data_IF_366016754201
#
_entry.id   IF_366016754201
#
_cell.length_a   1.000
_cell.length_b   1.000
_cell.length_c   1.000
_cell.angle_alpha   90.00
_cell.angle_beta   90.00
_cell.angle_gamma   90.00
#
_symmetry.space_group_name_H-M   'P 1'
#
loop_
_entity.id
_entity.type
_entity.pdbx_description
1 polymer ?
#
# COMPACT_ATOMS: atom_id res chain seq x y z
N UNK A 1 9.83 -5.34 18.28
CA UNK A 1 9.42 -3.92 16.86
C UNK A 1 10.71 -4.47 15.94
N UNK A 2 10.43 -4.52 15.03
CA UNK A 2 11.16 -5.26 13.81
C UNK A 2 11.83 -3.62 12.94
N UNK A 3 13.20 -3.67 12.91
CA UNK A 3 13.62 -2.41 12.51
C UNK A 3 14.60 -3.04 11.31
N UNK A 4 14.15 -2.02 9.86
CA UNK A 4 15.30 -2.53 9.22
C UNK A 4 16.00 -1.25 8.62
N UNK A 5 16.89 -1.58 7.50
CA UNK A 5 17.81 -0.44 6.80
C UNK A 5 16.60 0.63 6.44
N UNK A 6 17.46 2.13 5.95
CA UNK A 6 17.03 2.93 5.58
C UNK A 6 16.90 2.89 4.11
N UNK A 7 17.76 2.19 3.25
CA UNK A 7 17.69 1.38 1.79
C UNK A 7 17.05 0.45 2.36
N UNK A 8 16.02 -0.37 0.52
CA UNK A 8 15.61 -1.28 1.04
C UNK A 8 16.36 -1.67 -0.45
N UNK A 9 16.97 -2.81 -0.29
CA UNK A 9 17.95 -3.25 -1.48
C UNK A 9 16.90 -4.04 -2.98
N UNK A 10 17.01 -3.57 -4.07
CA UNK A 10 16.84 -3.79 -5.45
C UNK A 10 17.78 -5.63 -6.05
N UNK A 11 16.67 -5.75 -7.12
CA UNK A 11 17.15 -6.93 -8.18
C UNK A 11 18.23 -6.32 -8.68
N UNK A 12 18.67 -4.97 -9.12
CA UNK A 12 19.42 -4.16 -10.12
C UNK A 12 20.38 -4.43 -9.24
N UNK A 13 20.71 -3.79 -7.79
CA UNK A 13 22.00 -4.19 -7.10
C UNK A 13 22.74 -5.58 -7.02
N UNK A 14 21.45 -6.54 -6.72
CA UNK A 14 21.94 -7.54 -6.42
C UNK A 14 22.36 -8.26 -7.97
N UNK A 15 21.91 -8.11 -8.78
CA UNK A 15 22.16 -8.56 -10.60
C UNK A 15 23.43 -8.18 -10.59
N UNK A 16 23.88 -6.58 -10.56
CA UNK A 16 25.26 -5.98 -10.68
C UNK A 16 26.33 -5.82 -9.60
N UNK A 17 25.93 -6.69 -8.63
CA UNK A 17 27.05 -6.81 -7.66
C UNK A 17 27.49 -5.22 -6.49
N UNK A 18 26.47 -4.14 -7.18
CA UNK A 18 26.75 -3.06 -6.68
C UNK A 18 25.90 -2.66 -5.35
N UNK A 19 26.67 -2.48 -4.43
CA UNK A 19 25.64 -2.22 -2.76
C UNK A 19 25.64 -0.85 -3.12
N UNK A 20 24.33 0.33 -2.91
CA UNK A 20 24.55 1.79 -2.64
C UNK A 20 25.19 1.73 -0.72
N UNK A 21 25.70 2.84 -0.81
CA UNK A 21 26.24 3.40 0.60
C UNK A 21 24.79 3.61 0.90
N UNK A 22 24.23 3.00 2.40
CA UNK A 22 23.22 3.67 2.36
C UNK A 22 23.20 3.99 4.52
N UNK A 23 22.91 5.29 4.59
CA UNK A 23 22.63 5.54 6.23
C UNK A 23 22.55 4.37 6.71
N UNK A 24 23.64 4.67 7.87
CA UNK A 24 23.49 3.39 9.12
C UNK A 24 22.41 3.77 10.10
N UNK A 25 21.38 3.34 10.40
CA UNK A 25 20.20 3.81 11.03
C UNK A 25 18.76 2.62 11.18
N UNK A 26 18.62 2.43 12.40
CA UNK A 26 16.87 1.70 12.73
C UNK A 26 15.58 2.38 12.15
N UNK A 27 15.36 2.40 10.86
CA UNK A 27 13.95 2.36 10.34
C UNK A 27 12.69 1.59 10.53
N UNK A 28 12.23 2.23 11.33
CA UNK A 28 10.74 1.80 11.49
C UNK A 28 9.89 0.91 10.60
N UNK A 29 9.40 -0.07 10.29
CA UNK A 29 8.58 -0.32 9.02
C UNK A 29 8.48 -2.19 8.95
N UNK A 30 7.95 -2.61 7.85
CA UNK A 30 7.89 -3.36 7.58
C UNK A 30 9.06 -3.75 6.31
N UNK A 31 9.44 -4.73 6.57
CA UNK A 31 11.00 -5.04 5.79
C UNK A 31 10.76 -6.55 5.16
N UNK A 32 11.36 -7.17 3.78
CA UNK A 32 11.55 -8.06 3.42
C UNK A 32 12.63 -8.82 4.57
N UNK A 33 12.67 -10.38 4.80
CA UNK A 33 13.37 -10.68 5.60
C UNK A 33 15.07 -10.50 4.79
N UNK A 34 15.67 -10.90 5.70
CA UNK A 34 16.93 -11.27 5.56
C UNK A 34 17.39 -12.32 4.23
N UNK A 35 16.55 -12.71 3.41
CA UNK A 35 16.62 -13.72 2.29
C UNK A 35 15.40 -13.49 1.10
N UNK A 36 15.16 -11.96 0.75
CA UNK A 36 13.84 -11.51 0.15
C UNK A 36 14.56 -10.28 -0.05
N UNK A 37 13.68 -9.42 -1.30
CA UNK A 37 13.92 -8.18 -1.77
C UNK A 37 12.95 -7.79 -2.30
N UNK A 38 12.45 -6.52 -2.15
CA UNK A 38 11.43 -6.19 -2.28
C UNK A 38 11.15 -5.23 -3.76
N UNK A 39 10.17 -5.72 -4.52
CA UNK A 39 9.75 -5.43 -6.06
C UNK A 39 8.48 -4.75 -5.99
N UNK A 40 7.99 -3.91 -6.73
CA UNK A 40 7.04 -3.55 -6.78
C UNK A 40 5.52 -3.26 -5.25
N UNK A 41 6.58 -3.34 -4.59
CA UNK A 41 6.01 -3.45 -2.98
C UNK A 41 6.02 -4.68 -2.29
N UNK A 42 6.02 -6.26 -3.27
CA UNK A 42 6.48 -7.34 -2.89
C UNK A 42 7.61 -8.12 -2.42
N UNK A 43 7.57 -8.99 -1.57
CA UNK A 43 8.99 -9.36 -1.14
C UNK A 43 9.04 -10.47 -2.07
N UNK A 44 10.49 -10.60 -2.95
CA UNK A 44 10.77 -11.94 -3.35
C UNK A 44 12.10 -12.59 -3.26
N UNK A 45 12.02 -13.54 -3.51
CA UNK A 45 13.43 -14.51 -3.11
C UNK A 45 14.48 -13.69 -4.01
N UNK A 46 16.03 -13.39 -3.04
CA UNK A 46 17.21 -13.27 -3.72
C UNK A 46 17.33 -14.04 -5.25
N UNK A 47 16.99 -15.31 -5.30
CA UNK A 47 17.31 -16.30 -6.30
C UNK A 47 16.42 -16.48 -7.20
N UNK A 48 15.44 -15.12 -7.07
CA UNK A 48 14.29 -15.06 -7.83
C UNK A 48 14.97 -13.97 -8.70
N UNK A 49 15.43 -13.12 -8.02
CA UNK A 49 16.17 -11.54 -8.61
C UNK A 49 17.53 -11.69 -9.67
N UNK A 50 18.24 -12.74 -9.26
CA UNK A 50 19.21 -13.44 -9.72
C UNK A 50 18.87 -13.95 -11.22
N UNK A 51 17.82 -14.13 -11.25
CA UNK A 51 17.47 -15.54 -11.69
C UNK A 51 18.21 -16.50 -12.15
N UNK A 52 17.80 -17.90 -11.92
CA UNK A 52 17.85 -19.09 -12.43
C UNK A 52 19.87 -18.91 -13.37
N UNK A 53 20.93 -18.51 -12.96
CA UNK A 53 22.19 -19.31 -13.43
C UNK A 53 22.15 -21.01 -13.20
N UNK A 54 21.68 -21.58 -13.60
CA UNK A 54 21.98 -23.07 -13.57
C UNK A 54 23.52 -22.61 -14.94
N UNK A 55 24.17 -22.80 -14.20
CA UNK A 55 25.84 -23.11 -14.96
C UNK A 55 25.42 -23.32 -16.35
N UNK A 56 26.13 -22.81 -17.57
CA UNK A 56 26.41 -23.32 -18.66
C UNK A 56 26.31 -21.67 -19.46
N UNK A 57 27.85 -20.99 -19.50
CA UNK A 57 28.41 -20.80 -20.97
C UNK A 57 27.52 -19.31 -21.03
N UNK A 58 28.62 -18.08 -21.22
CA UNK A 58 28.93 -17.20 -21.95
C UNK A 58 28.26 -17.07 -23.15
N UNK A 59 27.03 -16.67 -23.32
CA UNK A 59 26.95 -15.94 -25.07
C UNK A 59 26.15 -14.62 -24.80
N UNK A 60 26.50 -13.40 -25.00
CA UNK A 60 26.02 -12.14 -25.14
C UNK A 60 24.99 -12.19 -26.19
N UNK A 61 23.49 -11.77 -25.93
CA UNK A 61 23.10 -10.76 -27.02
C UNK A 61 22.23 -10.04 -26.54
N UNK A 62 21.94 -8.56 -26.86
CA UNK A 62 20.71 -7.58 -25.86
C UNK A 62 19.81 -8.17 -26.74
N UNK A 63 18.53 -8.53 -26.33
CA UNK A 63 17.28 -8.76 -26.79
C UNK A 63 16.42 -7.80 -26.29
N UNK A 64 16.63 -7.13 -26.97
CA UNK A 64 15.61 -5.01 -27.14
C UNK A 64 14.11 -6.04 -26.34
N UNK A 65 14.08 -5.54 -25.09
CA UNK A 65 12.54 -6.10 -24.23
C UNK A 65 11.69 -4.42 -24.96
N UNK A 66 10.93 -4.92 -25.37
CA UNK A 66 9.95 -3.82 -26.16
C UNK A 66 8.88 -3.30 -25.12
N UNK A 67 9.21 -1.79 -25.24
CA UNK A 67 7.95 -1.67 -24.12
C UNK A 67 7.29 -0.62 -24.81
N UNK A 68 6.33 -1.59 -24.66
CA UNK A 68 5.05 -1.21 -25.81
C UNK A 68 3.77 -2.61 -24.94
N UNK A 69 4.00 -2.59 -23.86
CA UNK A 69 2.76 -3.11 -22.78
C UNK A 69 2.10 -2.16 -22.03
N UNK A 70 2.00 -0.74 -22.54
CA UNK A 70 1.42 -0.34 -21.81
C UNK A 70 -0.30 -0.07 -21.83
N UNK A 71 -1.04 -0.85 -21.18
CA UNK A 71 -2.40 -0.43 -21.67
C UNK A 71 -3.06 -1.68 -20.30
N UNK A 72 -2.93 -1.41 -19.48
CA UNK A 72 -3.83 -2.42 -18.23
C UNK A 72 -3.25 -1.51 -16.32
N UNK A 73 -3.33 -0.02 -17.32
CA UNK A 73 -3.47 1.28 -16.02
C UNK A 73 -5.07 0.92 -15.42
N UNK A 74 -5.77 -0.20 -15.33
CA UNK A 74 -7.55 -0.20 -14.87
C UNK A 74 -7.03 -1.19 -13.47
N UNK A 75 -6.09 -2.45 -13.50
CA UNK A 75 -6.24 -2.63 -12.49
C UNK A 75 -5.61 -2.83 -10.77
N UNK A 76 -5.47 -1.51 -10.67
CA UNK A 76 -5.45 -1.08 -9.45
C UNK A 76 -6.55 -0.10 -8.97
N UNK A 77 -8.18 -0.02 -8.90
CA UNK A 77 -9.05 0.48 -8.38
C UNK A 77 -9.71 -0.74 -7.51
N UNK A 78 -8.71 -0.59 -6.27
CA UNK A 78 -9.54 -1.60 -4.94
C UNK A 78 -10.82 -0.97 -4.59
N UNK A 79 -11.38 -0.19 -4.90
CA UNK A 79 -12.54 0.43 -4.56
C UNK A 79 -13.95 -0.82 -4.09
N UNK A 80 -13.99 -1.31 -4.62
CA UNK A 80 -15.64 -2.40 -4.29
C UNK A 80 -14.55 -3.67 -4.09
N UNK A 81 -13.65 -4.29 -3.11
CA UNK A 81 -13.12 -5.45 -2.88
C UNK A 81 -14.36 -6.08 -2.57
N UNK A 82 -13.90 -7.73 -2.33
CA UNK A 82 -15.18 -8.85 -2.04
C UNK A 82 -15.65 -8.53 -0.86
N UNK A 83 -16.61 -8.72 -0.27
CA UNK A 83 -16.98 -8.90 1.13
C UNK A 83 -16.10 -10.41 1.53
N UNK A 84 -15.36 -9.54 2.78
CA UNK A 84 -14.65 -10.72 3.63
C UNK A 84 -15.44 -11.16 4.59
N UNK A 85 -15.87 -12.34 5.48
CA UNK A 85 -16.50 -12.42 6.37
C UNK A 85 -16.19 -11.89 7.88
N UNK A 86 -14.69 -11.63 7.99
CA UNK A 86 -14.42 -10.73 8.76
C UNK A 86 -14.33 -9.49 8.87
N UNK A 87 -14.69 -8.61 7.76
CA UNK A 87 -15.23 -7.52 7.48
C UNK A 87 -16.81 -7.01 7.46
N UNK A 88 -17.39 -5.88 8.04
CA UNK A 88 -18.73 -5.60 8.43
C UNK A 88 -19.20 -5.28 6.82
N UNK A 89 -20.84 -5.42 6.63
CA UNK A 89 -21.38 -5.00 5.46
C UNK A 89 -21.02 -3.82 5.24
N UNK A 90 -20.43 -4.13 3.80
CA UNK A 90 -20.06 -3.27 2.40
C UNK A 90 -18.87 -2.79 2.95
N UNK A 91 -17.86 -3.66 3.66
CA UNK A 91 -16.71 -3.33 3.52
C UNK A 91 -15.93 -4.81 3.18
N UNK A 92 -14.45 -4.72 2.84
CA UNK A 92 -13.47 -5.70 2.36
C UNK A 92 -12.16 -5.85 3.27
N UNK A 93 -11.34 -6.72 3.28
CA UNK A 93 -10.58 -6.66 3.84
C UNK A 93 -9.45 -6.23 2.52
N UNK A 94 -8.48 -4.98 3.36
CA UNK A 94 -7.54 -4.83 2.50
C UNK A 94 -6.46 -5.80 2.80
N UNK A 95 -5.39 -5.90 2.10
CA UNK A 95 -4.01 -6.33 2.70
C UNK A 95 -3.27 -5.32 3.22
N UNK A 96 -3.31 -4.38 2.02
CA UNK A 96 -2.34 -3.53 2.22
C UNK A 96 -3.20 -2.33 2.29
N UNK A 97 -3.24 -2.20 3.72
CA UNK A 97 -4.34 -0.47 3.74
C UNK A 97 -3.70 0.73 3.97
N UNK A 98 -4.02 1.78 3.71
CA UNK A 98 -3.82 3.17 3.88
C UNK A 98 -3.37 3.26 5.24
N UNK A 99 -2.51 3.80 5.67
CA UNK A 99 -2.34 4.27 6.80
C UNK A 99 -2.94 5.73 7.13
N UNK A 100 -3.22 6.52 6.17
CA UNK A 100 -3.94 7.22 6.28
C UNK A 100 -5.27 7.50 7.29
N UNK A 101 -6.04 8.17 7.92
CA UNK A 101 -7.32 8.82 8.65
C UNK A 101 -8.28 8.28 7.78
N UNK A 102 -9.30 7.44 8.11
CA UNK A 102 -10.16 7.11 6.85
C UNK A 102 -11.13 7.76 7.18
N UNK A 103 -11.88 8.36 6.05
CA UNK A 103 -13.45 8.63 6.17
C UNK A 103 -14.43 8.14 6.82
N UNK A 104 -15.28 8.78 7.48
CA UNK A 104 -15.99 8.70 8.46
C UNK A 104 -17.12 9.82 8.41
N UNK A 105 -18.70 9.82 9.09
CA UNK A 105 -19.62 10.23 8.74
C UNK A 105 -19.38 11.61 9.39
N UNK A 106 -18.67 12.15 10.21
CA UNK A 106 -18.16 13.31 11.01
C UNK A 106 -17.18 13.77 10.25
N UNK A 107 -15.75 13.08 9.23
CA UNK A 107 -15.32 13.49 7.92
C UNK A 107 -15.19 12.62 7.20
N UNK A 108 -16.13 12.77 6.12
CA UNK A 108 -16.34 11.97 5.07
C UNK A 108 -15.66 12.75 3.72
N UNK A 109 -14.20 13.39 3.69
CA UNK A 109 -13.27 13.95 3.35
C UNK A 109 -12.13 13.67 4.15
N UNK A 110 -11.12 13.51 4.02
CA UNK A 110 -9.61 13.04 4.62
C UNK A 110 -9.60 15.04 4.66
N UNK A 111 -9.09 15.63 5.47
CA UNK A 111 -8.86 16.59 5.61
C UNK A 111 -7.56 17.47 4.95
N UNK A 112 -6.73 16.75 4.61
CA UNK A 112 -5.36 16.66 3.97
C UNK A 112 -5.42 15.63 2.71
N UNK A 113 -4.48 15.89 1.62
CA UNK A 113 -4.32 14.75 0.73
C UNK A 113 -3.02 14.53 1.59
N UNK A 114 -3.56 13.19 2.02
CA UNK A 114 -2.64 11.89 2.93
C UNK A 114 -2.48 11.24 1.85
N UNK A 115 -1.03 10.86 1.29
CA UNK A 115 -0.52 10.03 0.60
C UNK A 115 0.72 9.26 1.30
N UNK A 116 -0.19 7.87 1.57
CA UNK A 116 0.98 6.97 1.88
C UNK A 116 1.50 6.44 1.06
N UNK A 117 2.86 6.47 0.96
CA UNK A 117 3.67 5.44 0.04
C UNK A 117 3.91 4.04 0.60
N UNK A 118 3.41 3.85 2.22
CA UNK A 118 3.71 2.76 3.07
C UNK A 118 2.50 2.11 2.72
N UNK A 119 2.50 0.60 2.93
CA UNK A 119 1.10 -0.33 3.43
C UNK A 119 1.04 -0.17 4.92
N UNK A 120 -0.03 0.09 5.23
CA UNK A 120 -0.56 -0.33 6.81
C UNK A 120 -0.81 -1.96 7.12
N UNK A 121 -1.03 -1.96 7.78
CA UNK A 121 -1.62 -3.18 8.74
C UNK A 121 -3.03 -3.86 7.63
N UNK A 122 -3.18 -5.07 7.64
CA UNK A 122 -4.62 -5.80 7.03
C UNK A 122 -6.10 -5.33 7.48
N UNK A 123 -6.58 -4.34 7.21
CA UNK A 123 -7.91 -3.62 7.65
C UNK A 123 -9.06 -3.68 6.87
N UNK A 124 -10.31 -3.88 7.17
CA UNK A 124 -11.16 -3.43 6.56
C UNK A 124 -11.43 -2.29 5.82
N UNK A 125 -11.79 -1.99 4.36
CA UNK A 125 -12.34 -0.84 4.24
C UNK A 125 -13.70 -0.35 3.84
N UNK A 126 -14.09 0.40 4.01
CA UNK A 126 -15.46 0.69 3.37
C UNK A 126 -15.26 0.54 2.04
N UNK A 127 -16.58 -0.02 1.02
CA UNK A 127 -16.55 0.08 -0.27
C UNK A 127 -16.56 1.62 -0.82
N UNK A 128 -16.64 1.86 -1.78
CA UNK A 128 -17.20 2.83 -2.66
C UNK A 128 -18.32 3.88 -2.54
N UNK A 129 -18.02 4.70 -1.82
CA UNK A 129 -19.38 6.13 -1.57
C UNK A 129 -20.18 5.28 -0.10
N UNK A 130 -19.31 4.23 0.89
CA UNK A 130 -19.64 4.14 2.35
C UNK A 130 -18.62 4.82 3.38
N UNK A 131 -18.68 5.03 4.31
CA UNK A 131 -18.09 5.77 5.40
C UNK A 131 -18.35 5.32 6.68
N UNK A 132 -17.24 5.16 7.91
CA UNK A 132 -17.23 4.90 8.97
C UNK A 132 -18.66 5.56 9.91
N UNK A 133 -19.04 4.82 10.06
CA UNK A 133 -20.22 5.46 10.68
C UNK A 133 -19.39 6.72 12.14
N UNK A 134 -18.85 6.02 12.62
CA UNK A 134 -18.12 6.42 13.94
C UNK A 134 -16.20 6.66 13.40
N UNK A 135 -15.91 7.44 14.18
CA UNK A 135 -13.92 7.00 14.20
C UNK A 135 -13.44 5.81 14.46
N UNK A 136 -13.35 5.26 13.65
CA UNK A 136 -12.78 3.57 14.11
C UNK A 136 -13.79 2.52 14.32
N UNK A 137 -15.47 2.89 13.53
CA UNK A 137 -15.91 2.17 13.73
C UNK A 137 -16.28 0.81 12.74
N UNK A 138 -16.87 -0.35 13.80
CA UNK A 138 -17.36 -1.06 12.97
C UNK A 138 -18.60 -1.82 12.04
N UNK A 139 -19.04 -0.12 11.22
CA UNK A 139 -20.22 -0.32 10.50
C UNK A 139 -19.92 1.06 9.02
N UNK A 140 -20.06 0.14 8.04
CA UNK A 140 -19.87 1.06 6.92
C UNK A 140 -21.59 1.30 6.56
N UNK A 141 -21.57 3.02 6.47
CA UNK A 141 -22.88 3.36 6.11
C UNK A 141 -22.66 4.17 4.73
N UNK A 142 -23.85 3.96 3.65
CA UNK A 142 -23.59 5.23 2.23
C UNK A 142 -24.15 6.64 3.03
N UNK A 143 -22.91 7.46 2.40
CA UNK A 143 -22.97 8.46 2.82
C UNK A 143 -23.37 9.79 3.01
N UNK A 144 -24.63 9.04 1.57
CA UNK A 144 -25.82 9.87 2.26
C UNK A 144 -26.66 9.57 3.31
N UNK A 145 -26.60 8.69 4.39
CA UNK A 145 -27.44 8.38 5.93
C UNK A 145 -26.46 8.87 6.58
N UNK A 146 -25.30 9.71 6.31
CA UNK A 146 -24.68 9.98 7.16
C UNK A 146 -25.58 11.49 8.26
N UNK A 147 -25.80 11.40 9.07
CA UNK A 147 -26.67 12.53 9.90
C UNK A 147 -25.29 13.57 10.23
N UNK A 148 -25.05 14.59 9.17
CA UNK A 148 -24.37 15.40 9.06
C UNK A 148 -24.69 16.42 10.32
N UNK A 149 -23.23 16.49 11.30
CA UNK A 149 -23.64 17.68 12.24
C UNK A 149 -23.81 18.77 11.59
N UNK A 150 -25.35 19.67 12.10
CA UNK A 150 -25.66 21.42 11.49
C UNK A 150 -24.29 21.92 11.57
N UNK A 151 -23.54 22.45 10.53
CA UNK A 151 -22.68 23.17 10.49
C UNK A 151 -22.71 24.36 11.97
N UNK A 152 -21.89 23.69 13.13
CA UNK A 152 -21.61 24.19 14.07
C UNK A 152 -21.58 26.09 13.99
N UNK A 153 -22.68 27.01 13.57
CA UNK A 153 -22.37 28.27 13.57
C UNK A 153 -20.96 28.67 14.76
N UNK A 154 -20.31 28.84 13.53
CA UNK A 154 -19.03 29.26 14.32
C UNK A 154 -19.10 31.41 14.73
N UNK A 155 -20.10 31.43 14.94
CA UNK A 155 -20.19 32.88 14.69
C UNK A 155 -20.97 33.28 16.75
N UNK A 156 -20.50 32.70 17.74
CA UNK A 156 -21.30 33.28 18.78
C UNK A 156 -19.41 32.82 19.71
N UNK A 157 -18.96 34.30 19.48
CA UNK A 157 -17.94 34.61 20.32
C UNK A 157 -18.12 36.28 20.15
N UNK A 158 -18.65 36.93 21.71
CA UNK A 158 -19.25 38.23 21.35
C UNK A 158 -17.75 38.85 21.28
#
# INVERSE_FOLDING_TARGET
>A
MECGPYCEETCDELRNGTRRSCLFGCRRGCFCDHRHVRIRGKCITRTKCLGTVSSTTLHRNPTTVNINEFEDEELFSSENGPQDPRCPTNAYLKSCSDICPKPSCHHPKPLFPCFSLRCGRPKCECKLNHVFKEDGGEECVHIDKCSMPKPVELHRYI
#
